data_IF_578815639909
#
_entry.id   IF_578815639909
#
_cell.length_a   1.000
_cell.length_b   1.000
_cell.length_c   1.000
_cell.angle_alpha   90.00
_cell.angle_beta   90.00
_cell.angle_gamma   90.00
#
_symmetry.space_group_name_H-M   'P 1'
#
loop_
_entity.id
_entity.type
_entity.pdbx_description
1 polymer ?
#
# COMPACT_ATOMS: atom_id res chain seq x y z
N UNK A 1 26.60 24.74 -13.61
CA UNK A 1 26.65 23.25 -13.79
C UNK A 1 24.79 23.34 -13.05
N UNK A 2 23.66 23.53 -13.25
CA UNK A 2 22.42 23.71 -12.62
C UNK A 2 22.12 22.20 -12.19
N UNK A 3 22.09 21.82 -10.75
CA UNK A 3 21.57 20.72 -10.31
C UNK A 3 20.41 20.62 -10.13
N UNK A 4 19.52 19.84 -11.25
CA UNK A 4 18.10 19.50 -11.33
C UNK A 4 18.11 18.86 -9.71
N UNK A 5 16.83 19.74 -8.96
CA UNK A 5 16.11 19.11 -8.03
C UNK A 5 15.27 17.75 -8.24
N UNK A 6 15.33 17.09 -7.28
CA UNK A 6 14.36 15.92 -7.18
C UNK A 6 13.00 15.43 -8.39
N UNK A 7 13.40 15.31 -9.80
CA UNK A 7 11.50 15.67 -10.10
C UNK A 7 10.98 14.52 -9.13
N UNK A 8 9.91 15.21 -8.84
CA UNK A 8 8.65 14.54 -7.96
C UNK A 8 8.35 13.11 -8.95
N UNK A 9 9.04 12.21 -7.93
CA UNK A 9 8.27 10.57 -8.62
C UNK A 9 6.77 10.48 -8.40
N UNK A 10 6.24 10.46 -9.66
CA UNK A 10 4.95 10.46 -9.74
C UNK A 10 4.52 8.80 -9.70
N UNK A 11 3.97 8.66 -8.96
CA UNK A 11 2.91 7.23 -8.68
C UNK A 11 3.08 6.63 -9.89
N UNK A 12 3.36 5.30 -10.31
CA UNK A 12 3.62 4.58 -11.81
C UNK A 12 2.37 3.68 -12.08
N UNK A 13 1.21 3.94 -10.92
CA UNK A 13 -0.14 3.03 -11.50
C UNK A 13 -1.35 4.25 -11.71
N UNK A 14 -1.57 4.04 -12.73
CA UNK A 14 -2.91 4.63 -13.05
C UNK A 14 -4.25 3.94 -11.97
N UNK A 15 -5.05 4.84 -11.25
CA UNK A 15 -6.79 4.84 -10.81
C UNK A 15 -7.30 4.56 -11.91
N UNK A 16 -7.54 3.19 -12.66
CA UNK A 16 -8.37 2.63 -12.95
C UNK A 16 -9.37 1.85 -12.09
N UNK A 17 -10.57 1.74 -12.59
CA UNK A 17 -11.76 0.99 -12.21
C UNK A 17 -11.28 -0.36 -11.66
N UNK A 18 -10.39 -0.77 -12.17
CA UNK A 18 -9.99 -2.32 -11.74
C UNK A 18 -8.83 -2.42 -10.85
N UNK A 19 -8.31 -1.00 -10.60
CA UNK A 19 -7.02 -0.54 -9.47
C UNK A 19 -8.17 -0.30 -8.28
N UNK A 20 -9.23 0.50 -8.19
CA UNK A 20 -9.95 0.73 -7.25
C UNK A 20 -10.91 -0.57 -6.78
N UNK A 21 -11.09 -1.40 -7.85
CA UNK A 21 -12.05 -2.75 -6.81
C UNK A 21 -10.89 -3.69 -6.38
N UNK A 22 -9.65 -3.58 -7.26
CA UNK A 22 -8.34 -4.47 -6.23
C UNK A 22 -8.00 -3.56 -4.56
N UNK A 23 -8.49 -2.37 -4.56
CA UNK A 23 -7.65 -1.89 -3.35
C UNK A 23 -8.85 -2.45 -2.17
N UNK A 24 -10.47 -2.15 -2.76
CA UNK A 24 -11.31 -2.89 -1.86
C UNK A 24 -11.26 -3.84 -1.64
N UNK A 25 -11.01 -5.00 -2.52
CA UNK A 25 -10.87 -6.30 -1.93
C UNK A 25 -9.65 -6.81 -1.24
N UNK A 26 -8.73 -5.89 -1.37
CA UNK A 26 -7.42 -5.79 -0.13
C UNK A 26 -7.84 -5.11 1.30
N UNK A 27 -8.46 -4.24 1.26
CA UNK A 27 -9.08 -3.84 2.52
C UNK A 27 -10.08 -4.72 3.07
N UNK A 28 -11.39 -5.37 2.42
CA UNK A 28 -11.82 -6.05 3.00
C UNK A 28 -10.97 -7.22 3.64
N UNK A 29 -10.23 -8.00 2.99
CA UNK A 29 -9.51 -9.37 3.52
C UNK A 29 -8.39 -9.26 4.55
N UNK A 30 -8.25 -7.80 4.90
CA UNK A 30 -7.21 -7.05 5.54
C UNK A 30 -7.69 -7.23 6.76
N UNK A 31 -9.19 -6.57 6.79
CA UNK A 31 -10.13 -5.91 8.16
C UNK A 31 -9.62 -7.64 9.03
N UNK A 32 -10.07 -8.39 8.30
CA UNK A 32 -10.86 -10.00 8.47
C UNK A 32 -9.44 -10.27 9.04
N UNK A 33 -8.33 -10.39 8.52
CA UNK A 33 -7.21 -11.26 8.81
C UNK A 33 -5.83 -10.75 9.80
N UNK A 34 -6.21 -9.18 10.55
CA UNK A 34 -5.59 -8.21 10.91
C UNK A 34 -5.87 -7.96 12.04
N UNK A 35 -7.03 -8.28 12.34
CA UNK A 35 -8.34 -7.48 13.65
C UNK A 35 -7.27 -7.72 14.81
N UNK A 36 -6.44 -8.51 15.15
CA UNK A 36 -5.54 -8.86 16.04
C UNK A 36 -4.52 -7.77 16.28
N UNK A 37 -4.51 -7.55 15.37
CA UNK A 37 -3.06 -6.45 14.93
C UNK A 37 -3.53 -5.46 15.48
N UNK A 38 -4.67 -5.04 15.03
CA UNK A 38 -5.34 -3.66 14.61
C UNK A 38 -5.55 -3.20 16.52
N UNK A 39 -6.31 -4.00 17.30
CA UNK A 39 -6.17 -3.84 18.69
C UNK A 39 -4.48 -3.49 19.37
N UNK A 40 -3.37 -4.79 18.69
CA UNK A 40 -2.68 -4.51 19.12
C UNK A 40 -1.83 -3.03 18.86
N UNK A 41 -2.15 -2.64 17.96
CA UNK A 41 -1.78 -0.91 17.60
C UNK A 41 -2.68 0.17 17.92
N UNK A 42 -3.80 -0.17 18.68
CA UNK A 42 -4.16 0.27 19.42
C UNK A 42 -5.23 1.33 18.36
N UNK A 43 -5.40 0.78 17.90
CA UNK A 43 -6.86 1.28 16.28
C UNK A 43 -8.05 0.73 17.14
N UNK A 44 -8.43 1.62 18.03
CA UNK A 44 -9.72 1.02 18.62
C UNK A 44 -10.85 2.20 18.58
N UNK A 45 -11.83 1.92 19.42
CA UNK A 45 -12.54 2.92 19.80
C UNK A 45 -11.94 4.31 20.45
N UNK A 46 -12.62 5.13 19.95
CA UNK A 46 -11.73 6.46 20.24
C UNK A 46 -10.71 7.11 19.32
N UNK A 47 -10.09 6.30 19.20
CA UNK A 47 -8.61 6.71 18.79
C UNK A 47 -8.54 7.03 18.04
N UNK A 48 -7.40 8.46 17.65
CA UNK A 48 -6.98 9.17 16.71
C UNK A 48 -5.99 8.03 15.78
N UNK A 49 -6.29 8.14 14.47
CA UNK A 49 -5.50 7.20 14.01
C UNK A 49 -5.24 8.11 12.87
N UNK A 50 -3.91 7.47 11.34
CA UNK A 50 -3.59 7.97 10.67
C UNK A 50 -3.43 7.26 9.48
N UNK A 51 -4.02 7.04 8.28
CA UNK A 51 -3.89 6.55 7.08
C UNK A 51 -2.88 7.09 6.46
N UNK A 52 -1.45 6.73 5.96
CA UNK A 52 -0.24 7.74 5.49
C UNK A 52 -0.29 7.12 4.05
N UNK A 53 -0.59 7.19 3.10
CA UNK A 53 -0.71 6.83 1.44
C UNK A 53 -1.76 6.02 1.27
N UNK A 54 -3.24 6.97 1.83
CA UNK A 54 -4.74 6.11 1.96
C UNK A 54 -4.67 5.57 0.42
N UNK A 55 -4.14 6.65 -0.54
CA UNK A 55 -4.47 5.57 -1.74
C UNK A 55 -6.27 6.70 -2.36
N UNK A 56 -7.04 5.83 -3.30
CA UNK A 56 -8.03 6.29 -3.02
C UNK A 56 -9.08 5.93 -1.83
N UNK A 57 -8.93 5.71 -0.64
CA UNK A 57 -9.50 5.31 0.20
C UNK A 57 -10.10 4.07 0.87
N UNK A 58 -9.66 3.46 0.57
CA UNK A 58 -9.89 1.97 0.33
C UNK A 58 -10.57 0.92 2.03
N UNK A 59 -9.17 1.67 2.57
CA UNK A 59 -9.42 1.11 4.11
C UNK A 59 -10.31 2.12 5.09
N UNK A 60 -10.33 3.32 4.52
CA UNK A 60 -10.78 4.22 5.33
C UNK A 60 -12.84 4.23 6.15
N UNK A 61 -13.30 3.30 5.18
CA UNK A 61 -14.86 3.27 6.04
C UNK A 61 -14.44 2.02 7.35
N UNK A 62 -13.12 1.07 7.17
CA UNK A 62 -12.84 -0.18 8.04
C UNK A 62 -12.24 0.85 9.28
N UNK A 63 -11.10 1.70 9.22
CA UNK A 63 -10.66 2.74 10.35
C UNK A 63 -12.25 3.30 10.72
N UNK A 64 -13.04 4.01 10.17
CA UNK A 64 -13.73 4.55 10.76
C UNK A 64 -14.77 3.96 11.53
N UNK A 65 -15.06 2.62 11.43
CA UNK A 65 -15.80 2.31 11.71
C UNK A 65 -15.01 1.44 12.95
N UNK A 66 -13.76 1.35 12.97
CA UNK A 66 -12.84 0.12 14.03
C UNK A 66 -13.20 1.85 15.10
N UNK A 67 -12.21 3.12 14.77
CA UNK A 67 -12.48 3.84 16.08
C UNK A 67 -13.57 4.19 16.61
N UNK A 68 -15.08 4.21 15.66
CA UNK A 68 -16.24 4.45 16.26
C UNK A 68 -16.42 6.10 15.75
N UNK A 69 -17.48 6.54 16.44
CA UNK A 69 -18.02 8.09 16.37
C UNK A 69 -17.26 9.20 17.14
N UNK A 70 -16.31 8.66 18.19
CA UNK A 70 -15.89 9.30 19.08
C UNK A 70 -14.02 9.49 18.49
N UNK A 71 -13.73 8.17 17.78
CA UNK A 71 -12.42 8.62 16.87
C UNK A 71 -12.40 9.29 16.17
N UNK A 72 -11.11 9.20 15.68
CA UNK A 72 -10.94 10.05 14.42
C UNK A 72 -9.76 9.32 13.10
N UNK A 73 -10.37 9.42 11.99
CA UNK A 73 -9.16 8.85 10.63
C UNK A 73 -8.71 10.12 10.29
N UNK A 74 -7.46 10.48 10.27
CA UNK A 74 -6.67 11.08 9.54
C UNK A 74 -5.99 10.70 7.90
N UNK A 75 -6.19 10.48 6.88
CA UNK A 75 -5.95 10.17 5.69
C UNK A 75 -5.16 10.94 4.83
N UNK A 76 -3.97 10.99 4.57
CA UNK A 76 -3.01 11.12 3.53
C UNK A 76 -2.14 11.13 2.76
N UNK A 77 -2.62 10.99 1.35
CA UNK A 77 -1.42 11.02 0.43
C UNK A 77 -1.05 12.13 -0.71
N UNK A 78 0.01 11.79 -1.34
CA UNK A 78 0.70 12.87 -2.46
C UNK A 78 0.01 12.85 -3.76
N UNK A 79 -1.12 12.04 -4.21
CA UNK A 79 -1.69 11.95 -5.02
C UNK A 79 -2.93 13.02 -5.38
N UNK A 80 -2.96 13.78 -6.02
CA UNK A 80 -4.48 14.43 -5.57
C UNK A 80 -5.53 13.93 -6.34
N UNK A 81 -5.08 12.91 -7.39
CA UNK A 81 -6.38 11.68 -7.78
C UNK A 81 -7.15 11.28 -6.90
N UNK A 82 -5.96 10.38 -6.13
CA UNK A 82 -6.01 9.31 -5.31
C UNK A 82 -7.05 9.88 -4.08
N UNK A 83 -6.48 11.40 -3.50
CA UNK A 83 -6.83 12.18 -2.80
C UNK A 83 -8.43 12.87 -3.14
N UNK A 84 -8.30 13.55 -4.29
CA UNK A 84 -10.03 13.28 -4.51
C UNK A 84 -11.27 12.22 -4.80
N UNK A 85 -10.84 11.03 -4.82
CA UNK A 85 -11.35 9.88 -4.72
C UNK A 85 -11.35 9.36 -3.44
N UNK A 86 -10.59 8.92 -2.71
CA UNK A 86 -11.04 9.26 -1.40
C UNK A 86 -11.80 10.55 -0.57
N UNK A 87 -11.80 11.27 -0.90
CA UNK A 87 -12.83 12.57 -0.11
C UNK A 87 -14.15 12.15 -1.24
N UNK A 88 -14.41 11.66 -2.26
CA UNK A 88 -15.63 11.34 -3.17
C UNK A 88 -15.94 10.08 -2.42
N UNK A 89 -15.28 8.97 -1.74
CA UNK A 89 -15.51 7.84 -0.89
C UNK A 89 -16.16 8.43 0.26
N UNK A 90 -15.67 9.10 1.16
CA UNK A 90 -16.08 9.85 2.52
C UNK A 90 -17.12 9.82 2.55
N UNK A 91 -17.06 11.18 1.67
CA UNK A 91 -18.77 11.72 1.39
C UNK A 91 -20.20 10.75 0.61
N UNK A 92 -19.52 9.84 -0.15
CA UNK A 92 -20.83 9.24 -0.28
C UNK A 92 -21.18 8.13 1.06
N UNK A 93 -19.85 7.64 1.54
CA UNK A 93 -19.87 6.44 2.56
C UNK A 93 -20.61 7.78 3.73
N UNK A 94 -20.79 8.90 4.05
CA UNK A 94 -20.99 9.70 4.93
C UNK A 94 -20.39 9.83 6.53
N UNK A 95 -18.43 9.29 6.01
CA UNK A 95 -17.71 8.90 7.43
C UNK A 95 -17.72 10.66 8.04
N UNK A 96 -18.02 10.75 8.86
CA UNK A 96 -18.03 12.10 9.37
C UNK A 96 -16.67 12.06 10.37
N UNK A 97 -16.24 11.04 10.46
CA UNK A 97 -14.79 11.09 11.50
C UNK A 97 -13.84 11.00 10.81
N UNK A 98 -13.82 11.35 9.22
CA UNK A 98 -12.54 11.05 8.43
C UNK A 98 -12.53 12.17 7.84
N UNK A 99 -11.28 12.66 7.79
CA UNK A 99 -10.46 13.68 6.64
C UNK A 99 -9.37 13.20 5.85
N UNK A 100 -9.59 14.00 4.87
CA UNK A 100 -8.72 13.73 3.81
C UNK A 100 -7.96 14.87 3.20
N UNK A 101 -6.28 14.77 3.85
CA UNK A 101 -5.17 15.73 3.09
C UNK A 101 -4.93 15.22 1.95
N UNK A 102 -3.94 16.04 1.19
CA UNK A 102 -2.89 16.13 0.65
C UNK A 102 -1.77 16.20 1.41
N UNK A 103 -0.62 15.33 1.15
CA UNK A 103 0.80 15.64 1.95
C UNK A 103 1.62 13.93 1.48
N UNK A 104 2.98 14.21 1.94
CA UNK A 104 3.97 13.03 1.78
C UNK A 104 4.19 12.10 2.61
N UNK A 105 4.55 10.96 2.64
CA UNK A 105 4.42 10.28 3.88
C UNK A 105 5.41 10.31 4.62
N UNK A 106 6.95 11.08 3.90
CA UNK A 106 7.78 11.61 4.55
C UNK A 106 7.83 13.20 5.16
N UNK A 107 6.61 13.54 4.92
CA UNK A 107 6.09 15.15 5.80
C UNK A 107 4.54 15.59 5.10
N UNK A 108 3.88 14.76 6.45
CA UNK A 108 2.26 14.43 6.10
C UNK A 108 1.67 15.65 6.76
N UNK A 109 1.64 16.97 7.29
CA UNK A 109 1.51 17.96 7.68
C UNK A 109 0.70 17.53 8.89
N UNK A 110 0.47 16.54 9.55
CA UNK A 110 -0.27 16.27 11.17
C UNK A 110 1.19 16.35 11.97
N UNK A 111 -0.02 16.94 13.02
CA UNK A 111 0.72 17.26 14.47
C UNK A 111 1.40 16.44 14.98
N UNK A 112 2.87 16.33 15.95
CA UNK A 112 3.37 15.44 16.05
C UNK A 112 2.87 15.03 17.76
N UNK A 113 2.85 13.98 17.84
CA UNK A 113 2.72 12.99 19.03
C UNK A 113 0.67 13.09 19.17
N UNK A 114 0.12 13.93 18.36
CA UNK A 114 -1.44 13.58 18.41
C UNK A 114 -2.06 12.32 18.01
N UNK A 115 -1.36 10.88 17.56
CA UNK A 115 -1.85 10.09 17.10
C UNK A 115 -2.08 8.83 18.03
N UNK A 116 -3.02 8.40 18.23
CA UNK A 116 -2.97 6.52 18.87
C UNK A 116 -1.83 5.57 18.10
N UNK A 117 -2.24 6.09 16.51
CA UNK A 117 -1.65 5.11 15.98
C UNK A 117 -1.75 5.69 14.30
N UNK A 118 -0.59 5.41 13.79
CA UNK A 118 -0.65 5.39 12.15
C UNK A 118 -0.19 4.12 11.31
N UNK A 119 -1.09 4.24 10.51
CA UNK A 119 -1.26 3.15 9.51
C UNK A 119 -0.24 3.53 8.35
N UNK A 120 0.87 2.33 7.48
CA UNK A 120 1.12 2.75 6.49
C UNK A 120 1.45 1.19 5.58
N UNK A 121 0.42 1.24 4.60
CA UNK A 121 0.34 0.19 4.19
C UNK A 121 0.88 0.29 2.46
N UNK A 122 1.12 -0.53 1.17
CA UNK A 122 1.97 -0.84 0.70
C UNK A 122 2.65 0.38 0.36
N UNK A 123 2.93 1.45 1.12
CA UNK A 123 3.68 2.63 0.83
C UNK A 123 5.47 2.23 0.38
N UNK A 124 6.07 1.57 1.44
CA UNK A 124 7.47 1.85 1.41
C UNK A 124 8.40 1.11 -0.07
N UNK A 125 7.10 0.37 0.10
CA UNK A 125 7.64 -0.56 -1.31
C UNK A 125 7.75 0.56 -2.89
N UNK A 126 7.33 1.41 -2.62
CA UNK A 126 7.32 2.60 -3.86
C UNK A 126 7.90 4.12 -3.76
N UNK A 127 8.74 3.30 -2.30
CA UNK A 127 9.39 5.20 -2.07
C UNK A 127 10.93 5.18 -1.95
N UNK A 128 11.40 3.99 -2.56
CA UNK A 128 12.77 3.83 -2.55
C UNK A 128 13.67 4.65 -2.31
N UNK A 129 14.58 4.71 -0.99
CA UNK A 129 15.50 5.73 -0.57
C UNK A 129 14.82 6.38 0.62
N UNK A 130 13.70 6.70 0.25
CA UNK A 130 12.96 7.44 1.59
C UNK A 130 12.17 6.85 2.84
N UNK A 131 12.32 5.15 2.41
CA UNK A 131 11.37 4.02 3.54
C UNK A 131 11.55 4.98 5.10
N UNK A 132 13.47 4.78 5.32
CA UNK A 132 13.84 5.28 7.02
C UNK A 132 12.96 6.36 6.98
N UNK A 133 13.33 7.54 6.39
CA UNK A 133 12.55 9.16 6.30
C UNK A 133 10.97 8.98 6.92
N UNK A 134 10.23 8.43 5.78
CA UNK A 134 9.19 7.76 6.30
C UNK A 134 8.72 7.33 7.44
N UNK A 135 9.39 6.22 7.81
CA UNK A 135 8.49 5.56 9.57
C UNK A 135 9.29 6.49 10.32
N UNK A 136 10.52 7.06 10.32
CA UNK A 136 11.28 8.23 11.66
C UNK A 136 10.57 9.49 11.68
N UNK A 137 9.35 9.93 10.17
CA UNK A 137 8.48 10.81 10.39
C UNK A 137 7.23 10.63 10.63
N UNK A 138 6.89 9.32 10.75
CA UNK A 138 5.54 8.44 11.46
C UNK A 138 5.84 8.47 12.75
N UNK A 139 6.88 7.78 13.50
CA UNK A 139 7.42 7.92 14.13
C UNK A 139 6.91 8.91 15.40
N UNK A 140 7.26 9.85 15.30
CA UNK A 140 7.08 11.33 15.74
C UNK A 140 5.31 11.84 15.68
N UNK A 141 4.54 11.17 14.99
CA UNK A 141 3.16 11.71 14.90
C UNK A 141 2.48 10.94 16.02
N UNK A 142 2.73 9.25 16.30
CA UNK A 142 2.61 9.15 17.66
C UNK A 142 2.54 9.62 19.13
N UNK A 143 1.67 9.79 19.90
CA UNK A 143 2.15 9.62 21.44
C UNK A 143 2.96 8.93 22.21
N UNK A 144 3.69 8.99 22.82
CA UNK A 144 4.92 7.98 23.64
C UNK A 144 3.32 7.26 24.10
N UNK A 145 4.11 5.69 24.09
CA UNK A 145 2.79 4.63 23.99
C UNK A 145 1.96 4.57 22.84
N UNK A 146 1.53 5.22 21.89
CA UNK A 146 1.20 4.92 20.90
C UNK A 146 1.74 4.19 19.23
N UNK A 147 1.31 3.50 18.44
CA UNK A 147 1.90 2.13 17.88
C UNK A 147 2.25 3.00 16.10
N UNK A 148 3.09 2.52 15.39
CA UNK A 148 2.99 2.00 14.12
C UNK A 148 2.47 1.14 13.38
N UNK A 149 1.58 1.01 12.36
CA UNK A 149 0.93 -0.38 11.99
C UNK A 149 1.82 -0.49 10.63
N UNK A 150 2.66 -0.69 9.89
CA UNK A 150 3.70 -0.87 8.81
C UNK A 150 2.82 -2.70 8.20
N UNK A 151 2.52 -2.44 6.82
CA UNK A 151 2.02 -3.23 5.95
C UNK A 151 2.88 -3.12 4.22
N UNK A 152 3.85 -4.54 4.21
CA UNK A 152 4.20 -4.35 2.96
C UNK A 152 4.36 -5.96 2.12
N UNK A 153 5.11 -6.18 1.11
CA UNK A 153 4.86 -7.49 0.60
C UNK A 153 6.67 -7.66 0.22
N UNK A 154 6.45 -8.63 0.03
CA UNK A 154 8.25 -9.53 -0.62
C UNK A 154 7.20 -9.61 -2.38
N UNK A 155 7.54 -8.66 -3.00
CA UNK A 155 6.99 -8.74 -4.66
C UNK A 155 8.04 -9.62 -4.89
N UNK A 156 9.38 -10.21 -4.93
CA UNK A 156 10.14 -10.77 -5.40
C UNK A 156 9.41 -12.48 -5.07
N UNK A 157 8.50 -12.77 -4.58
CA UNK A 157 8.54 -14.42 -3.99
C UNK A 157 6.63 -14.04 -4.28
N UNK A 158 6.20 -13.29 -5.06
CA UNK A 158 4.66 -13.97 -5.36
C UNK A 158 4.61 -14.11 -6.54
N UNK A 159 3.60 -15.52 -6.41
CA UNK A 159 3.63 -16.71 -7.56
C UNK A 159 2.17 -16.64 -7.84
N UNK A 160 2.15 -17.13 -9.36
CA UNK A 160 0.72 -17.46 -10.05
C UNK A 160 0.93 -18.71 -10.29
N UNK A 161 -0.19 -19.76 -10.24
CA UNK A 161 -0.13 -21.10 -10.28
C UNK A 161 -1.55 -21.42 -11.04
N UNK A 162 -2.09 -22.01 -12.46
CA UNK A 162 -0.98 -22.97 -12.67
C UNK A 162 -0.03 -21.05 -13.81
N UNK A 163 1.28 -21.38 -14.03
CA UNK A 163 1.90 -20.60 -14.22
C UNK A 163 1.68 -20.11 -15.89
N UNK A 164 1.50 -18.68 -15.90
CA UNK A 164 1.41 -18.32 -17.29
C UNK A 164 2.62 -17.47 -17.44
N UNK A 165 3.52 -17.87 -18.84
CA UNK A 165 4.66 -17.45 -19.12
C UNK A 165 4.94 -16.15 -19.34
N UNK A 166 3.90 -15.49 -20.44
CA UNK A 166 3.65 -13.98 -20.40
C UNK A 166 3.45 -13.18 -19.22
N UNK A 167 2.51 -14.03 -18.31
CA UNK A 167 2.30 -12.61 -17.16
C UNK A 167 3.49 -13.04 -15.87
N UNK A 168 4.33 -13.96 -16.10
CA UNK A 168 5.36 -14.26 -15.09
C UNK A 168 6.56 -13.40 -16.22
N UNK A 169 6.28 -13.05 -17.32
CA UNK A 169 7.20 -12.43 -18.19
C UNK A 169 7.12 -10.59 -17.68
N UNK A 170 5.41 -10.33 -17.56
CA UNK A 170 5.28 -9.03 -16.85
C UNK A 170 5.50 -8.79 -15.44
N UNK A 171 5.29 -9.93 -14.38
CA UNK A 171 5.89 -9.44 -13.65
C UNK A 171 7.10 -9.07 -12.98
N UNK A 172 8.35 -9.86 -14.02
CA UNK A 172 9.58 -10.26 -13.60
C UNK A 172 10.33 -8.33 -14.34
N UNK A 173 9.76 -7.74 -15.40
CA UNK A 173 9.80 -6.81 -16.17
C UNK A 173 9.54 -5.58 -15.07
N UNK A 174 8.09 -5.72 -14.30
CA UNK A 174 7.53 -4.47 -13.42
C UNK A 174 8.31 -4.85 -12.55
N UNK A 175 8.94 -5.86 -11.55
CA UNK A 175 10.33 -5.98 -10.81
C UNK A 175 11.43 -5.49 -11.11
N UNK A 176 11.88 -5.64 -12.38
CA UNK A 176 13.51 -4.96 -12.90
C UNK A 176 13.11 -3.61 -12.93
N UNK A 177 11.71 -2.95 -13.24
CA UNK A 177 11.42 -1.50 -13.55
C UNK A 177 11.04 -0.59 -12.57
N UNK A 178 10.85 -1.40 -11.44
CA UNK A 178 10.55 -0.96 -9.65
C UNK A 178 12.32 -0.98 -9.49
N UNK A 179 12.99 -1.91 -9.64
CA UNK A 179 14.54 -1.68 -9.15
C UNK A 179 15.46 -0.66 -9.55
N UNK A 180 14.91 -0.54 -10.72
CA UNK A 180 16.14 0.72 -11.48
C UNK A 180 15.19 2.11 -11.66
N UNK A 181 14.16 2.06 -10.62
CA UNK A 181 13.75 3.63 -10.09
C UNK A 181 13.98 3.29 -8.53
N UNK A 182 14.88 2.52 -8.51
CA UNK A 182 15.25 2.24 -6.72
C UNK A 182 14.33 1.99 -5.64
N UNK A 183 13.29 1.32 -6.00
CA UNK A 183 12.12 1.13 -5.47
C UNK A 183 12.73 -0.10 -4.43
N UNK A 184 12.21 -0.68 -3.17
CA UNK A 184 12.21 -1.78 -2.39
C UNK A 184 11.27 -2.88 -2.86
N UNK A 185 11.63 -3.79 -3.50
CA UNK A 185 10.66 -5.04 -4.00
C UNK A 185 10.64 -6.17 -2.60
N UNK A 186 11.45 -5.49 -1.73
CA UNK A 186 11.20 -6.68 -0.49
C UNK A 186 11.05 -5.84 0.34
N UNK A 187 10.16 -4.57 0.82
CA UNK A 187 9.99 -3.83 1.60
C UNK A 187 9.05 -4.59 3.13
N UNK A 188 8.28 -5.59 2.52
CA UNK A 188 8.05 -6.54 3.61
C UNK A 188 8.87 -6.96 4.90
N UNK A 189 9.82 -7.62 4.05
CA UNK A 189 10.92 -8.37 4.71
C UNK A 189 11.78 -7.49 5.96
N UNK A 190 11.62 -6.16 5.60
CA UNK A 190 12.41 -5.30 6.56
C UNK A 190 11.77 -3.98 7.84
N UNK A 191 10.22 -4.17 7.73
CA UNK A 191 9.45 -3.82 8.27
C UNK A 191 9.77 -3.92 10.23
N UNK A 192 10.17 -4.92 10.40
CA UNK A 192 10.72 -4.96 12.16
C UNK A 192 11.73 -4.15 12.12
N UNK A 193 12.98 -3.99 11.34
CA UNK A 193 13.77 -3.53 10.76
C UNK A 193 14.07 -1.96 11.14
N UNK A 194 13.04 -1.27 10.21
CA UNK A 194 12.89 -0.05 10.31
C UNK A 194 12.44 0.67 11.28
N UNK A 195 11.21 -0.11 11.76
CA UNK A 195 10.69 0.17 13.25
C UNK A 195 11.57 -0.15 14.29
N UNK A 196 12.89 -0.79 14.18
CA UNK A 196 13.60 -0.79 15.79
C UNK A 196 14.44 0.55 14.97
N UNK A 197 15.44 0.69 13.75
CA UNK A 197 15.60 1.88 13.56
C UNK A 197 15.44 3.28 13.94
N UNK A 198 13.98 3.12 13.49
CA UNK A 198 13.18 4.40 14.03
C UNK A 198 12.99 4.66 15.47
N UNK A 199 13.72 4.02 16.72
CA UNK A 199 13.23 3.78 18.05
C UNK A 199 12.34 3.27 18.13
N UNK A 200 11.57 2.54 18.10
CA UNK A 200 9.91 2.02 18.26
C UNK A 200 10.51 0.63 19.06
N UNK A 201 9.82 -0.22 19.85
CA UNK A 201 9.53 -0.97 20.50
C UNK A 201 8.64 -1.93 19.85
N UNK A 202 9.55 -3.22 18.97
CA UNK A 202 8.65 -3.86 18.07
C UNK A 202 7.91 -4.77 18.87
N UNK A 203 6.81 -4.94 18.61
CA UNK A 203 5.13 -5.31 19.12
C UNK A 203 5.36 -6.98 18.73
N UNK A 204 5.35 -6.68 17.32
CA UNK A 204 4.90 -7.66 16.24
C UNK A 204 5.59 -7.73 15.07
N UNK A 205 6.22 -8.77 14.23
CA UNK A 205 6.39 -9.04 13.15
C UNK A 205 5.86 -10.15 12.46
N UNK A 206 4.77 -10.40 11.72
CA UNK A 206 4.45 -11.58 10.91
C UNK A 206 4.43 -11.22 9.62
N UNK A 207 4.78 -12.34 8.98
CA UNK A 207 4.62 -12.54 7.50
C UNK A 207 2.85 -13.74 7.05
N UNK A 208 2.56 -13.19 6.45
CA UNK A 208 1.29 -14.59 5.74
C UNK A 208 1.66 -14.80 4.43
N UNK A 209 0.86 -15.62 3.46
CA UNK A 209 0.44 -15.25 2.78
C UNK A 209 -1.12 -14.84 1.83
N UNK A 210 -1.59 -14.21 1.11
CA UNK A 210 -2.24 -13.95 0.09
C UNK A 210 -2.71 -14.89 -0.72
N UNK A 211 -3.44 -16.11 -0.21
CA UNK A 211 -3.92 -16.83 -1.30
C UNK A 211 -5.07 -16.75 -1.82
N UNK A 212 -5.44 -16.41 -2.86
CA UNK A 212 -6.94 -15.70 -3.65
C UNK A 212 -6.67 -15.69 -5.44
N UNK A 213 -8.03 -16.18 -5.66
CA UNK A 213 -8.26 -15.94 -7.11
C UNK A 213 -9.36 -14.65 -7.29
N UNK A 214 -8.40 -13.98 -7.45
CA UNK A 214 -8.89 -12.33 -7.94
C UNK A 214 -10.05 -12.54 -8.96
N UNK A 215 -11.17 -11.84 -9.07
CA UNK A 215 -11.79 -11.92 -10.68
C UNK A 215 -10.97 -11.27 -11.79
N UNK A 216 -11.37 -12.18 -12.99
CA UNK A 216 -10.39 -12.15 -14.04
C UNK A 216 -10.61 -10.41 -14.09
N UNK A 217 -11.56 -9.76 -13.94
CA UNK A 217 -11.45 -7.79 -14.31
C UNK A 217 -10.53 -7.09 -13.44
N UNK A 218 -9.87 -8.24 -12.60
CA UNK A 218 -9.03 -7.39 -11.47
C UNK A 218 -7.66 -7.49 -11.82
N UNK A 219 -6.59 -6.89 -12.64
CA UNK A 219 -5.17 -7.36 -12.70
C UNK A 219 -4.37 -6.35 -11.66
N UNK A 220 -3.17 -6.85 -11.94
CA UNK A 220 -2.30 -7.00 -11.17
C UNK A 220 -1.46 -5.45 -11.29
N UNK A 221 -1.08 -5.07 -9.91
CA UNK A 221 -0.51 -3.68 -10.25
C UNK A 221 0.86 -3.40 -11.46
N UNK A 222 1.53 -4.90 -11.78
CA UNK A 222 2.41 -4.70 -12.64
C UNK A 222 2.06 -4.45 -14.05
N UNK A 223 0.12 -4.87 -14.24
CA UNK A 223 -0.38 -4.17 -15.46
C UNK A 223 -0.66 -2.38 -15.49
N UNK A 224 -0.85 -2.24 -14.24
CA UNK A 224 -1.21 -0.97 -14.01
C UNK A 224 0.00 -0.04 -14.67
N UNK A 225 1.09 -0.82 -14.37
CA UNK A 225 2.22 -0.16 -14.75
C UNK A 225 2.95 0.01 -16.64
N UNK A 226 2.17 -0.97 -16.76
CA UNK A 226 2.44 -1.16 -18.40
C UNK A 226 3.08 0.23 -19.26
N UNK A 227 1.97 0.85 -19.35
CA UNK A 227 2.69 2.23 -20.22
C UNK A 227 4.01 3.00 -19.47
N UNK A 228 3.86 3.09 -18.56
CA UNK A 228 5.26 4.10 -17.87
C UNK A 228 6.57 2.91 -18.17
N UNK A 229 6.22 1.62 -18.27
CA UNK A 229 7.20 0.76 -17.96
C UNK A 229 7.53 0.87 -20.04
N UNK A 230 6.35 0.97 -20.79
CA UNK A 230 6.71 1.12 -21.64
C UNK A 230 7.70 2.30 -22.45
N UNK A 231 7.26 3.42 -21.36
CA UNK A 231 7.84 4.75 -21.84
C UNK A 231 9.24 4.91 -20.87
N UNK A 232 9.57 3.91 -20.14
CA UNK A 232 10.88 3.50 -19.34
C UNK A 232 11.54 2.47 -20.62
N UNK A 233 11.37 2.11 -21.79
CA UNK A 233 11.79 1.28 -22.40
C UNK A 233 12.03 -0.56 -21.82
N UNK A 234 11.66 -0.78 -20.86
CA UNK A 234 11.80 -1.78 -20.31
C UNK A 234 11.04 -2.99 -20.89
N UNK A 235 9.65 -2.24 -21.42
CA UNK A 235 8.81 -3.17 -22.12
C UNK A 235 8.36 -2.51 -23.65
N UNK A 236 8.06 -3.26 -24.49
CA UNK A 236 7.41 -2.81 -26.05
C UNK A 236 5.70 -2.75 -26.12
N UNK A 237 5.58 -2.26 -26.97
CA UNK A 237 3.88 -2.03 -27.12
C UNK A 237 3.42 -3.45 -27.83
N UNK A 238 4.76 -4.54 -28.32
CA UNK A 238 4.31 -5.82 -28.60
C UNK A 238 3.96 -6.91 -27.55
N UNK A 239 5.09 -6.14 -26.31
CA UNK A 239 4.73 -7.10 -24.98
C UNK A 239 3.52 -6.68 -23.98
N UNK A 240 2.96 -5.50 -24.10
CA UNK A 240 1.68 -5.10 -24.04
C UNK A 240 0.72 -6.17 -24.44
N UNK A 241 0.46 -6.09 -25.93
CA UNK A 241 -0.42 -6.94 -26.52
C UNK A 241 -0.48 -8.38 -26.24
N UNK A 242 0.61 -8.64 -26.39
CA UNK A 242 1.19 -9.98 -25.59
C UNK A 242 0.59 -10.70 -24.21
N UNK A 243 0.72 -9.58 -23.30
CA UNK A 243 0.30 -9.29 -21.88
C UNK A 243 -1.10 -9.40 -21.71
N UNK A 244 -1.81 -8.96 -22.62
CA UNK A 244 -3.26 -8.61 -22.95
C UNK A 244 -3.89 -9.80 -23.13
N UNK A 245 -3.64 -10.25 -24.18
CA UNK A 245 -4.06 -11.66 -24.83
C UNK A 245 -3.78 -12.88 -23.49
N UNK A 246 -2.42 -12.82 -23.03
CA UNK A 246 -2.50 -13.95 -22.01
C UNK A 246 -3.70 -13.68 -20.64
N UNK A 247 -4.01 -12.46 -20.27
CA UNK A 247 -5.21 -12.06 -19.30
C UNK A 247 -6.15 -12.53 -19.55
N UNK A 248 -6.60 -12.29 -21.61
CA UNK A 248 -8.16 -12.94 -21.90
C UNK A 248 -8.46 -14.24 -22.06
N UNK A 249 -6.38 -15.27 -22.48
CA UNK A 249 -6.95 -16.15 -22.41
C UNK A 249 -7.37 -16.85 -20.61
N UNK A 250 -6.80 -16.11 -19.77
CA UNK A 250 -6.56 -16.77 -18.48
C UNK A 250 -8.29 -16.93 -18.17
N UNK A 251 -9.21 -15.58 -18.70
CA UNK A 251 -10.42 -15.14 -18.43
C UNK A 251 -11.33 -16.30 -19.10
N UNK A 252 -10.76 -16.99 -19.89
CA UNK A 252 -11.83 -17.64 -20.80
C UNK A 252 -11.47 -19.61 -20.15
N UNK A 253 -10.41 -19.80 -19.27
CA UNK A 253 -9.56 -20.78 -18.82
C UNK A 253 -10.42 -21.33 -17.79
N UNK A 254 -10.93 -23.29 -17.94
CA UNK A 254 -11.48 -23.75 -17.08
C UNK A 254 -11.69 -23.24 -15.28
N UNK A 255 -9.72 -23.20 -14.83
CA UNK A 255 -9.54 -23.11 -13.71
C UNK A 255 -9.19 -21.47 -14.10
N UNK A 256 -9.15 -20.83 -12.93
CA UNK A 256 -8.62 -19.57 -12.61
C UNK A 256 -7.58 -19.13 -11.82
N UNK A 257 -6.44 -18.81 -12.44
CA UNK A 257 -5.20 -18.56 -11.34
C UNK A 257 -5.35 -18.38 -10.40
N UNK A 258 -4.45 -19.16 -9.13
CA UNK A 258 -4.57 -18.90 -7.63
C UNK A 258 -3.09 -17.91 -7.37
N UNK A 259 -2.93 -16.77 -6.91
CA UNK A 259 -1.85 -15.75 -6.60
C UNK A 259 -1.48 -16.23 -5.19
N UNK A 260 -0.44 -16.48 -4.79
CA UNK A 260 0.59 -16.33 -3.80
C UNK A 260 1.07 -15.24 -3.45
N UNK A 261 0.84 -14.17 -2.89
CA UNK A 261 1.79 -13.29 -2.33
C UNK A 261 2.11 -13.34 -0.83
N UNK A 262 3.57 -13.15 -0.62
CA UNK A 262 3.71 -12.94 1.10
C UNK A 262 3.31 -11.77 1.37
N UNK A 263 2.97 -11.40 2.39
CA UNK A 263 2.39 -10.08 2.87
C UNK A 263 3.21 -9.87 4.69
N UNK A 264 3.58 -8.74 4.92
CA UNK A 264 4.20 -8.86 6.10
C UNK A 264 3.41 -7.92 7.10
N UNK A 265 3.23 -7.82 8.23
CA UNK A 265 2.66 -6.80 8.96
C UNK A 265 3.45 -6.78 10.19
N UNK A 266 4.16 -5.39 9.92
CA UNK A 266 5.03 -5.06 12.10
C UNK A 266 4.62 -3.98 13.05
N UNK A 267 4.11 -4.00 13.62
CA UNK A 267 3.47 -3.27 15.07
C UNK A 267 4.97 -2.82 15.57
N UNK A 268 5.29 -1.45 15.77
CA UNK A 268 6.17 -0.65 16.70
C UNK A 268 5.24 -0.02 17.39
N UNK A 269 5.70 0.07 18.89
CA UNK A 269 5.33 1.06 19.72
C UNK A 269 6.33 2.42 19.83
N UNK A 270 5.96 3.90 19.96
CA UNK A 270 6.46 4.58 20.93
C UNK A 270 6.88 4.12 22.32
N UNK A 271 8.32 4.09 22.87
CA UNK A 271 8.68 4.45 24.22
C UNK A 271 7.91 5.42 24.67
N UNK A 272 7.40 5.62 26.05
CA UNK A 272 6.93 6.39 26.95
C UNK A 272 7.73 7.62 27.39
#
# INVERSE_FOLDING_TARGET
MSGGGPEERRYALELDPGEVERYRMMAEQARAAEADLWDLAGIRPGASVADVGCGPGAMLPALSDAVGPEGRVNAVDADPEAVAAARALVAAAGLGNVSVAEGRADHTGLEPGSLDAAMLRHVLAHNGGAEDAIVAHLATLVRPGGCLYLVDVDGTAIRTLPEQADLTDLQERYGAFRAARGDDNRAGLRLADRLARAGLEVLEFRGRYFIGQPPPSVRPPSWAAREAMVAAGVASEDDVRRWDRAFQEVQGAPVAPTIFAPLFTAVGRRPA
#
